data_IF_482634464024
#
_entry.id   IF_482634464024
#
_cell.length_a   1.000
_cell.length_b   1.000
_cell.length_c   1.000
_cell.angle_alpha   90.00
_cell.angle_beta   90.00
_cell.angle_gamma   90.00
#
_symmetry.space_group_name_H-M   'P 1'
#
loop_
_entity.id
_entity.type
_entity.pdbx_description
1 polymer ?
#
# COMPACT_ATOMS: atom_id res chain seq x y z
N UNK A 1 -4.85 -18.75 11.49
CA UNK A 1 -4.09 -17.64 12.09
C UNK A 1 -4.79 -17.37 13.48
N UNK A 2 -4.06 -17.20 14.17
CA UNK A 2 -4.14 -16.43 15.29
C UNK A 2 -4.74 -15.23 15.28
N UNK A 3 -5.45 -14.57 16.49
CA UNK A 3 -6.11 -12.82 16.92
C UNK A 3 -4.48 -12.58 16.73
N UNK A 4 -3.49 -12.29 16.67
CA UNK A 4 -2.12 -11.88 17.22
C UNK A 4 -1.15 -11.58 15.66
N UNK A 5 -1.44 -12.48 15.27
CA UNK A 5 -0.80 -12.47 13.43
C UNK A 5 -2.06 -12.56 12.73
N UNK A 6 -3.67 -11.96 13.17
CA UNK A 6 -3.67 -11.25 12.23
C UNK A 6 -4.43 -10.01 12.34
N UNK A 7 -3.80 -9.51 13.64
CA UNK A 7 -4.05 -8.15 14.09
C UNK A 7 -2.78 -7.12 13.47
N UNK A 8 -1.60 -8.12 13.07
CA UNK A 8 -0.23 -7.84 12.23
C UNK A 8 -0.33 -7.85 10.52
N UNK A 9 -1.09 -8.50 10.25
CA UNK A 9 -1.52 -9.06 8.65
C UNK A 9 -2.43 -7.85 8.73
N UNK A 10 -3.43 -7.51 9.17
CA UNK A 10 -4.44 -6.58 9.25
C UNK A 10 -3.97 -5.08 9.06
N UNK A 11 -3.06 -4.57 9.90
CA UNK A 11 -1.89 -3.43 10.30
C UNK A 11 -0.87 -3.41 9.00
N UNK A 12 -0.51 -4.32 8.66
CA UNK A 12 0.88 -4.30 7.34
C UNK A 12 -0.07 -4.13 6.45
N UNK A 13 -1.25 -4.72 5.95
CA UNK A 13 -1.83 -4.69 4.48
C UNK A 13 -2.83 -3.23 4.54
N UNK A 14 -3.45 -2.62 5.79
CA UNK A 14 -3.91 -1.70 5.65
C UNK A 14 -2.73 -0.20 5.59
N UNK A 15 -2.21 -0.62 5.89
CA UNK A 15 -1.02 0.43 6.00
C UNK A 15 -0.33 1.00 4.77
N UNK A 16 -0.45 2.47 4.48
CA UNK A 16 -0.17 2.68 3.01
C UNK A 16 0.85 2.74 2.36
N UNK A 17 1.21 2.59 1.19
CA UNK A 17 2.71 2.30 0.85
C UNK A 17 2.42 2.39 -1.37
N UNK A 18 1.69 3.24 -1.49
CA UNK A 18 1.70 3.25 -3.20
C UNK A 18 3.54 3.26 -2.88
N UNK A 19 4.09 2.99 -4.60
CA UNK A 19 5.23 2.81 -4.69
C UNK A 19 5.89 4.26 -5.11
N UNK A 20 7.50 4.38 -4.29
CA UNK A 20 7.63 5.09 -3.00
C UNK A 20 7.45 6.06 -1.78
N UNK A 21 6.53 5.61 -1.33
CA UNK A 21 5.56 6.17 -0.51
C UNK A 21 5.50 5.04 0.63
N UNK A 22 6.59 4.09 0.58
CA UNK A 22 6.49 2.31 1.36
C UNK A 22 6.88 2.66 3.20
N UNK A 23 7.26 3.68 3.85
CA UNK A 23 7.12 3.84 5.24
C UNK A 23 6.44 3.75 5.94
N UNK A 24 5.36 3.70 5.42
CA UNK A 24 4.54 3.45 6.44
C UNK A 24 4.48 1.52 6.98
N UNK A 25 4.33 0.94 6.08
CA UNK A 25 4.12 -0.46 5.56
C UNK A 25 5.73 -0.66 6.13
N UNK A 26 6.79 -0.34 5.57
CA UNK A 26 8.09 -0.79 5.84
C UNK A 26 8.38 -0.75 7.68
N UNK A 27 7.63 0.13 8.32
CA UNK A 27 7.43 0.51 9.85
C UNK A 27 6.90 -0.45 10.67
N UNK A 28 5.69 -0.88 9.70
CA UNK A 28 4.99 -2.36 10.76
C UNK A 28 5.57 -3.13 10.53
N UNK A 29 6.79 -4.04 9.55
CA UNK A 29 7.39 -4.76 9.49
C UNK A 29 8.62 -4.78 10.62
N UNK A 30 9.11 -3.43 10.81
CA UNK A 30 10.55 -3.26 11.44
C UNK A 30 9.94 -3.60 12.59
N UNK A 31 8.85 -3.01 13.28
CA UNK A 31 7.92 -3.12 14.53
C UNK A 31 8.11 -4.83 14.79
N UNK A 32 7.01 -5.64 13.49
CA UNK A 32 6.98 -6.90 14.25
C UNK A 32 8.11 -8.02 13.75
N UNK A 33 9.24 -7.18 13.59
CA UNK A 33 10.93 -8.01 13.33
C UNK A 33 11.58 -7.68 14.83
N UNK A 34 11.33 -6.26 15.34
CA UNK A 34 12.67 -5.61 16.51
C UNK A 34 13.14 -6.66 17.42
N UNK A 35 11.97 -7.51 18.11
CA UNK A 35 12.95 -8.93 18.89
C UNK A 35 13.11 -10.12 18.53
N UNK A 36 12.77 -10.62 17.16
CA UNK A 36 13.00 -11.50 16.21
C UNK A 36 14.03 -11.28 15.57
N UNK A 37 14.80 -10.12 14.83
CA UNK A 37 16.32 -10.68 13.84
C UNK A 37 17.30 -10.17 14.86
N UNK A 38 18.38 -10.68 14.87
CA UNK A 38 19.69 -10.21 15.59
C UNK A 38 20.31 -8.50 14.77
N UNK A 39 20.11 -8.40 13.42
CA UNK A 39 19.89 -6.87 12.90
C UNK A 39 18.77 -6.69 11.99
N UNK A 40 18.23 -4.82 12.18
CA UNK A 40 17.55 -5.30 11.20
C UNK A 40 18.36 -3.95 10.17
N UNK A 41 18.40 -3.43 9.18
CA UNK A 41 18.97 -2.50 8.25
C UNK A 41 17.42 -1.79 6.95
N UNK A 42 17.76 -0.64 7.13
CA UNK A 42 16.97 -0.07 5.75
C UNK A 42 17.81 0.16 4.66
N UNK A 43 17.97 -0.16 3.39
CA UNK A 43 19.17 0.26 2.28
C UNK A 43 18.61 1.15 1.90
N UNK A 44 19.92 2.15 0.71
CA UNK A 44 19.44 3.19 0.29
C UNK A 44 18.26 3.53 -0.37
N UNK A 45 17.66 2.16 -1.17
CA UNK A 45 16.06 2.17 -1.89
C UNK A 45 14.94 2.34 -0.96
N UNK A 46 14.96 1.82 0.36
CA UNK A 46 14.08 1.41 1.49
C UNK A 46 13.73 0.47 1.61
N UNK A 47 14.40 -0.34 1.07
CA UNK A 47 14.30 -2.09 1.88
C UNK A 47 14.65 -2.29 2.92
N UNK A 48 13.83 -3.03 3.45
CA UNK A 48 14.05 -3.44 5.31
C UNK A 48 14.47 -4.93 5.03
N UNK A 49 15.69 -5.06 5.66
CA UNK A 49 16.51 -6.45 5.65
C UNK A 49 16.54 -6.78 6.98
N UNK A 50 16.00 -7.48 7.79
CA UNK A 50 16.05 -8.47 9.12
C UNK A 50 16.90 -9.81 8.94
N UNK A 51 18.04 -9.56 9.58
CA UNK A 51 18.54 -10.58 9.60
C UNK A 51 18.33 -11.89 10.94
N UNK A 52 18.68 -13.09 11.08
CA UNK A 52 18.88 -13.75 11.53
C UNK A 52 20.11 -14.80 11.31
N UNK A 53 21.33 -14.67 12.45
CA UNK A 53 22.72 -15.33 12.41
C UNK A 53 22.45 -16.70 12.32
N UNK A 54 22.76 -17.30 11.51
CA UNK A 54 22.70 -18.74 11.65
C UNK A 54 24.08 -19.52 12.01
N UNK A 55 24.38 -21.16 12.38
CA UNK A 55 25.48 -21.37 12.71
C UNK A 55 26.82 -20.97 11.82
N UNK A 56 27.76 -20.57 12.44
CA UNK A 56 29.37 -20.70 11.52
C UNK A 56 29.50 -20.96 10.39
N UNK A 57 29.30 -20.61 9.29
CA UNK A 57 29.56 -21.39 7.78
C UNK A 57 28.27 -21.79 7.17
N UNK A 58 26.96 -21.64 7.79
CA UNK A 58 26.00 -21.95 7.39
C UNK A 58 25.56 -21.55 5.69
N UNK A 59 25.15 -22.06 4.96
CA UNK A 59 24.61 -21.55 3.36
C UNK A 59 23.47 -20.58 3.88
N UNK A 60 23.79 -19.18 3.14
CA UNK A 60 22.86 -18.00 3.34
C UNK A 60 21.61 -18.32 2.38
N UNK A 61 20.33 -18.26 3.26
CA UNK A 61 19.25 -17.84 2.59
C UNK A 61 18.69 -17.13 2.61
N UNK A 62 17.63 -16.46 1.30
CA UNK A 62 17.02 -14.76 1.46
C UNK A 62 15.67 -14.91 1.42
N UNK A 63 14.80 -14.81 1.67
CA UNK A 63 13.05 -14.84 1.24
C UNK A 63 13.04 -13.47 0.96
N UNK A 64 12.03 -12.75 -0.03
CA UNK A 64 11.67 -11.19 0.09
C UNK A 64 10.27 -12.07 -0.50
N UNK A 65 9.70 -10.50 -0.06
CA UNK A 65 8.64 -10.28 -0.81
C UNK A 65 8.23 -8.84 -0.38
N UNK A 66 7.08 -8.06 -1.59
CA UNK A 66 7.04 -6.41 -1.39
C UNK A 66 6.40 -5.92 -0.70
N UNK A 67 6.23 -4.96 -0.35
CA UNK A 67 5.05 -4.20 0.49
C UNK A 67 4.44 -3.09 -0.56
N UNK A 68 4.90 -2.55 -1.34
CA UNK A 68 4.18 -1.47 -2.42
C UNK A 68 2.94 -1.82 -2.54
N UNK A 69 2.15 -0.87 -2.74
CA UNK A 69 0.91 -1.13 -3.86
C UNK A 69 0.60 -0.40 -5.01
N UNK A 70 -0.41 -0.97 -5.70
CA UNK A 70 -0.93 0.36 -6.69
C UNK A 70 -1.92 1.25 -5.98
N UNK A 71 -1.90 2.87 -6.19
CA UNK A 71 -2.40 3.19 -6.01
C UNK A 71 -2.40 5.08 -7.13
N UNK A 72 -2.13 5.85 -6.37
CA UNK A 72 -2.21 7.30 -7.46
C UNK A 72 -1.49 8.67 -6.77
N UNK A 73 -1.26 9.41 -7.42
CA UNK A 73 -0.30 10.71 -6.93
C UNK A 73 -0.87 12.01 -7.58
N UNK A 74 -1.56 12.85 -6.87
CA UNK A 74 -1.87 14.02 -6.84
C UNK A 74 -1.12 14.62 -7.74
N UNK A 75 -1.70 15.27 -9.09
CA UNK A 75 -0.77 15.85 -9.77
C UNK A 75 -0.81 17.26 -10.02
N UNK A 76 -2.52 18.09 -9.66
CA UNK A 76 -3.17 19.18 -10.22
C UNK A 76 -4.26 19.42 -9.42
N UNK A 77 -4.20 20.55 -8.61
CA UNK A 77 -5.92 20.82 -8.53
C UNK A 77 -6.51 21.59 -9.01
N UNK A 78 -7.77 21.61 -9.79
CA UNK A 78 -8.43 22.75 -10.45
C UNK A 78 -9.15 23.85 -9.35
N UNK A 79 -9.47 24.45 -10.11
CA UNK A 79 -10.31 26.25 -9.52
C UNK A 79 -11.53 25.79 -8.36
N UNK A 80 -12.62 24.82 -9.15
CA UNK A 80 -13.36 24.08 -8.44
C UNK A 80 -12.95 23.19 -6.89
N UNK A 81 -11.55 23.21 -7.10
CA UNK A 81 -11.14 22.08 -6.04
C UNK A 81 -11.23 20.69 -6.40
N UNK A 82 -11.39 20.14 -7.33
CA UNK A 82 -11.15 18.91 -7.91
C UNK A 82 -9.62 18.49 -7.86
N UNK A 83 -9.08 16.89 -7.33
CA UNK A 83 -7.70 16.76 -7.66
C UNK A 83 -7.65 15.81 -8.83
N UNK A 84 -6.80 15.94 -9.66
CA UNK A 84 -6.78 15.37 -10.64
C UNK A 84 -5.03 14.51 -10.22
N UNK A 85 -5.33 13.05 -11.01
CA UNK A 85 -4.29 12.34 -10.24
C UNK A 85 -3.50 11.89 -11.35
N UNK A 86 -2.47 10.95 -11.51
CA UNK A 86 -1.76 9.74 -12.46
C UNK A 86 -1.78 8.35 -11.43
N UNK A 87 -1.73 7.43 -11.98
CA UNK A 87 -1.63 6.01 -11.15
C UNK A 87 -0.34 5.90 -10.92
N UNK A 88 -0.16 4.98 -10.14
CA UNK A 88 1.15 4.23 -9.49
C UNK A 88 1.03 2.79 -9.71
N UNK A 89 1.85 2.32 -10.52
CA UNK A 89 1.63 1.00 -11.23
C UNK A 89 0.74 1.02 -11.69
N UNK A 90 -0.10 -0.61 -12.40
CA UNK A 90 -0.88 -0.82 -13.16
C UNK A 90 -2.09 -0.95 -12.55
N UNK A 91 -3.07 0.16 -12.66
CA UNK A 91 -4.17 0.51 -12.04
C UNK A 91 -5.34 0.26 -13.22
N UNK A 92 -6.11 0.17 -13.66
CA UNK A 92 -7.36 -0.61 -14.03
C UNK A 92 -8.25 0.75 -14.27
N UNK A 93 -8.34 1.88 -15.53
CA UNK A 93 -9.04 2.67 -14.95
C UNK A 93 -10.62 2.69 -14.97
N UNK A 94 -11.15 0.93 -15.71
CA UNK A 94 -12.79 1.18 -15.67
C UNK A 94 -12.70 0.89 -14.35
N UNK A 95 -11.95 0.28 -13.31
CA UNK A 95 -12.31 0.14 -12.09
C UNK A 95 -12.48 1.33 -10.62
N UNK A 96 -11.96 2.36 -11.39
CA UNK A 96 -11.64 3.69 -9.95
C UNK A 96 -12.90 4.54 -10.17
N UNK A 97 -13.50 4.89 -11.00
CA UNK A 97 -14.44 5.49 -11.06
C UNK A 97 -15.86 5.24 -10.11
N UNK A 98 -15.78 6.10 -8.79
CA UNK A 98 -16.88 5.71 -7.56
C UNK A 98 -16.13 5.02 -6.39
N UNK A 99 -15.03 4.52 -6.99
CA UNK A 99 -14.26 4.16 -5.44
C UNK A 99 -14.24 5.50 -4.15
N UNK A 100 -14.00 5.25 -3.03
CA UNK A 100 -13.58 5.78 -2.44
C UNK A 100 -12.50 5.65 -2.54
N UNK A 101 -11.44 6.76 -2.06
CA UNK A 101 -9.61 6.83 -1.80
C UNK A 101 -9.19 7.86 -0.97
N UNK A 102 -8.46 7.79 -0.37
CA UNK A 102 -7.51 8.52 0.98
C UNK A 102 -6.59 8.85 0.20
N UNK A 103 -5.93 10.39 0.23
CA UNK A 103 -5.08 11.14 0.14
C UNK A 103 -4.13 11.03 1.49
N UNK A 104 -2.83 10.92 1.37
CA UNK A 104 -2.35 10.35 2.41
C UNK A 104 -1.43 11.85 2.80
N UNK A 105 -1.47 12.63 3.36
CA UNK A 105 -0.64 13.96 3.55
C UNK A 105 -0.27 13.91 4.83
N UNK A 106 0.56 15.58 4.74
CA UNK A 106 1.39 15.85 5.66
C UNK A 106 0.76 15.97 7.23
N UNK A 107 -0.60 16.66 6.82
CA UNK A 107 -1.46 16.66 7.84
C UNK A 107 -2.40 15.59 8.48
N UNK A 108 -2.94 14.83 7.49
CA UNK A 108 -3.28 13.34 7.99
C UNK A 108 -3.87 13.32 6.78
N UNK A 109 -4.71 11.87 6.79
CA UNK A 109 -5.41 11.34 6.01
C UNK A 109 -6.86 12.26 4.92
N UNK A 110 -6.79 12.50 4.32
CA UNK A 110 -7.99 13.13 3.50
C UNK A 110 -8.85 12.28 2.69
N UNK A 111 -10.06 12.17 3.20
CA UNK A 111 -11.14 11.23 2.19
C UNK A 111 -11.33 11.81 1.24
N UNK A 112 -11.55 11.26 -0.23
CA UNK A 112 -12.46 11.38 -1.64
C UNK A 112 -13.06 10.66 -2.32
N UNK A 113 -13.50 10.86 -2.91
CA UNK A 113 -14.41 9.79 -4.22
C UNK A 113 -13.83 10.10 -5.19
N UNK A 114 -13.70 9.28 -6.59
CA UNK A 114 -13.66 9.60 -7.76
C UNK A 114 -14.27 9.48 -8.53
N UNK A 115 -14.74 10.73 -9.09
CA UNK A 115 -15.51 10.92 -9.80
C UNK A 115 -15.41 11.10 -11.58
N UNK A 116 -16.12 10.77 -12.24
CA UNK A 116 -15.85 11.16 -13.44
C UNK A 116 -17.13 11.75 -14.36
N UNK A 117 -16.78 12.26 -16.13
CA UNK A 117 -17.95 13.07 -16.36
C UNK A 117 -19.50 11.93 -16.45
N UNK A 118 -20.81 12.52 -16.09
CA UNK A 118 -21.94 11.75 -15.96
C UNK A 118 -22.06 11.11 -17.68
N UNK A 119 -22.78 9.93 -17.18
CA UNK A 119 -23.04 8.68 -18.49
C UNK A 119 -24.20 10.10 -19.35
N UNK A 120 -24.99 10.69 -19.13
CA UNK A 120 -25.66 11.27 -19.80
C UNK A 120 -24.71 12.63 -20.74
N UNK A 121 -23.72 13.15 -20.53
CA UNK A 121 -22.97 14.32 -20.57
C UNK A 121 -21.71 13.81 -21.63
N UNK A 122 -21.89 12.23 -21.63
CA UNK A 122 -21.00 11.45 -23.25
C UNK A 122 -21.66 10.68 -23.86
N UNK A 123 -21.27 11.03 -24.72
CA UNK A 123 -21.87 11.16 -26.42
C UNK A 123 -21.91 9.35 -26.33
N UNK A 124 -23.06 8.92 -26.97
CA UNK A 124 -23.68 7.45 -26.90
C UNK A 124 -22.54 6.57 -27.73
N UNK A 125 -21.73 7.32 -28.75
CA UNK A 125 -20.50 6.44 -29.23
C UNK A 125 -19.47 6.27 -28.06
N UNK A 126 -19.37 6.87 -27.10
CA UNK A 126 -18.00 6.77 -25.83
C UNK A 126 -18.45 6.59 -24.89
N UNK A 127 -19.38 5.88 -24.40
CA UNK A 127 -19.87 5.29 -23.54
C UNK A 127 -19.73 4.01 -22.99
N UNK A 128 -19.34 2.92 -23.86
CA UNK A 128 -18.63 2.02 -23.99
C UNK A 128 -17.06 1.68 -23.77
N UNK A 129 -16.22 3.25 -24.00
CA UNK A 129 -15.10 3.54 -23.92
C UNK A 129 -14.31 3.37 -22.49
N UNK A 130 -13.67 2.98 -22.38
CA UNK A 130 -12.23 3.61 -20.69
C UNK A 130 -12.57 4.93 -20.83
N UNK A 131 -12.88 5.34 -19.76
CA UNK A 131 -12.70 6.69 -19.61
C UNK A 131 -11.22 7.19 -18.41
N UNK A 132 -9.80 7.66 -19.79
CA UNK A 132 -9.53 8.44 -19.10
C UNK A 132 -8.83 8.31 -18.17
N UNK A 133 -7.43 8.31 -16.98
CA UNK A 133 -7.44 9.16 -15.74
C UNK A 133 -7.63 10.66 -16.67
N UNK A 134 -6.72 10.84 -17.60
CA UNK A 134 -7.32 12.47 -17.19
C UNK A 134 -8.39 13.42 -17.40
N UNK A 135 -9.66 12.50 -17.65
CA UNK A 135 -10.92 12.69 -17.30
C UNK A 135 -11.69 12.24 -15.95
N UNK A 136 -10.62 11.69 -15.26
CA UNK A 136 -11.36 11.56 -13.91
C UNK A 136 -10.70 12.10 -13.08
N UNK A 137 -11.67 12.62 -11.42
CA UNK A 137 -10.90 13.06 -10.85
C UNK A 137 -11.45 13.16 -9.03
N UNK A 138 -10.46 13.64 -7.88
CA UNK A 138 -11.06 12.99 -7.10
C UNK A 138 -11.78 14.43 -6.60
N UNK A 139 -12.86 13.87 -5.60
CA UNK A 139 -13.79 15.02 -4.93
C UNK A 139 -13.53 14.91 -3.32
N UNK A 140 -12.82 15.58 -2.70
CA UNK A 140 -12.98 15.78 -1.38
C UNK A 140 -13.85 16.50 -0.75
N UNK A 141 -14.61 17.30 -1.62
CA UNK A 141 -15.27 18.50 -0.68
C UNK A 141 -15.04 19.72 -0.57
N UNK A 142 -14.38 20.17 -1.75
CA UNK A 142 -13.44 21.75 -1.13
C UNK A 142 -14.49 22.32 -2.73
N UNK A 143 -14.82 23.80 -2.56
CA UNK A 143 -15.40 24.00 -3.51
C UNK A 143 -14.36 25.33 -4.42
N UNK A 144 -13.06 25.03 -3.98
CA UNK A 144 -11.86 26.03 -4.38
C UNK A 144 -10.89 25.33 -4.33
N UNK A 145 -9.84 26.03 -5.36
CA UNK A 145 -8.35 25.26 -5.52
C UNK A 145 -8.09 25.50 -3.78
N UNK A 146 -8.12 26.97 -3.65
CA UNK A 146 -7.60 27.50 -2.47
C UNK A 146 -7.94 26.88 -0.94
N UNK A 147 -8.96 26.23 -0.91
CA UNK A 147 -9.81 25.17 -0.06
C UNK A 147 -9.13 24.12 0.11
N UNK A 148 -8.78 23.39 -1.40
CA UNK A 148 -8.44 21.91 -1.52
C UNK A 148 -6.77 21.91 -1.16
N UNK A 149 -5.88 23.17 -1.66
CA UNK A 149 -4.62 23.20 -1.34
C UNK A 149 -4.24 23.62 -0.08
N UNK A 150 -5.11 23.72 1.18
CA UNK A 150 -4.72 23.98 2.28
C UNK A 150 -5.02 22.33 3.15
N UNK A 151 -5.58 21.45 2.39
CA UNK A 151 -5.84 20.33 2.90
C UNK A 151 -4.80 18.88 2.20
N UNK A 152 -4.16 19.09 0.95
CA UNK A 152 -3.60 18.16 0.39
C UNK A 152 -2.28 19.29 -0.23
N UNK A 153 -1.16 18.13 -1.35
CA UNK A 153 -0.19 18.98 -2.23
C UNK A 153 -0.09 18.17 -3.88
N UNK A 154 0.16 18.83 -4.44
CA UNK A 154 0.86 18.33 -5.45
C UNK A 154 1.79 16.74 -5.06
N UNK A 155 1.85 15.56 -5.69
CA UNK A 155 3.09 14.53 -4.84
C UNK A 155 2.55 13.92 -3.76
N UNK A 156 0.90 14.21 -3.19
CA UNK A 156 0.51 13.21 -2.28
C UNK A 156 0.14 12.00 -2.64
N UNK A 157 0.31 11.27 -2.42
CA UNK A 157 -0.12 9.67 -2.23
C UNK A 157 -1.62 9.34 -2.08
N UNK A 158 -1.64 8.61 -2.93
CA UNK A 158 -3.25 8.39 -2.77
C UNK A 158 -3.70 6.81 -2.67
N UNK A 159 -4.34 6.19 -1.37
CA UNK A 159 -4.75 4.49 -2.07
C UNK A 159 -6.22 4.65 -2.15
N UNK A 160 -6.69 3.17 -2.53
CA UNK A 160 -8.01 3.42 -2.26
C UNK A 160 -8.58 3.09 -0.86
N UNK A 161 -9.86 3.77 -0.25
CA UNK A 161 -10.25 3.36 1.06
C UNK A 161 -10.87 2.24 1.23
N UNK A 162 -10.34 0.81 1.15
CA UNK A 162 -10.43 -0.39 0.92
C UNK A 162 -9.41 -1.06 2.14
N UNK A 163 -10.13 -1.36 3.44
CA UNK A 163 -9.57 -2.27 4.20
C UNK A 163 -9.72 -4.23 4.66
N UNK A 164 -9.40 -4.61 5.23
CA UNK A 164 -9.74 -5.79 5.39
C UNK A 164 -10.92 -6.46 5.59
N UNK A 165 -11.80 -7.39 4.61
CA UNK A 165 -12.51 -7.48 4.85
C UNK A 165 -12.95 -9.52 4.98
N UNK A 166 -13.83 -10.08 6.19
CA UNK A 166 -14.25 -10.92 6.02
C UNK A 166 -15.12 -11.55 4.56
N UNK A 167 -15.03 -12.65 3.87
CA UNK A 167 -15.50 -13.08 2.96
C UNK A 167 -16.65 -14.15 3.60
N UNK A 168 -17.08 -15.21 2.91
CA UNK A 168 -17.75 -16.41 2.96
C UNK A 168 -16.61 -17.24 3.38
N UNK A 169 -16.88 -18.32 4.43
CA UNK A 169 -16.04 -19.31 5.19
C UNK A 169 -14.71 -18.64 5.52
N UNK A 170 -13.68 -19.09 5.44
CA UNK A 170 -12.03 -18.51 5.50
C UNK A 170 -11.35 -17.46 4.57
N UNK A 171 -12.38 -17.18 3.59
CA UNK A 171 -11.30 -15.85 2.97
C UNK A 171 -11.59 -14.36 3.36
N UNK A 172 -10.74 -13.80 2.69
CA UNK A 172 -10.53 -12.50 2.71
C UNK A 172 -10.51 -11.94 1.88
N UNK A 173 -10.56 -10.13 1.49
CA UNK A 173 -10.50 -9.74 1.10
C UNK A 173 -9.82 -8.29 1.21
N UNK A 174 -8.62 -7.44 0.83
CA UNK A 174 -8.14 -6.11 0.83
C UNK A 174 -7.57 -5.76 -0.34
N UNK A 175 -7.24 -4.45 -0.29
CA UNK A 175 -6.32 -4.08 -1.27
C UNK A 175 -4.96 -4.44 -0.57
N UNK A 176 -3.68 -4.20 -1.86
CA UNK A 176 -2.66 -4.66 -1.17
C UNK A 176 -2.20 -6.07 -1.08
N UNK A 177 -3.05 -6.96 -0.88
CA UNK A 177 -2.92 -8.38 -1.08
C UNK A 177 -1.27 -8.77 -2.02
N UNK A 178 -1.13 -8.47 -2.92
CA UNK A 178 -0.14 -8.46 -3.97
C UNK A 178 0.40 -7.31 -3.59
N UNK A 179 2.13 -7.65 -2.86
CA UNK A 179 2.66 -8.62 -2.40
C UNK A 179 2.99 -8.29 -0.92
N UNK A 180 2.11 -7.87 -0.13
CA UNK A 180 2.43 -7.34 1.01
C UNK A 180 2.04 -9.08 2.10
N UNK A 181 1.05 -9.89 1.37
CA UNK A 181 1.27 -11.40 1.66
C UNK A 181 2.45 -12.20 1.57
N UNK A 182 3.01 -11.99 0.53
CA UNK A 182 4.66 -12.48 0.79
C UNK A 182 5.74 -12.10 1.64
N UNK A 183 5.45 -10.29 1.87
CA UNK A 183 5.94 -9.44 2.91
C UNK A 183 5.61 -10.36 4.68
N UNK A 184 4.42 -10.41 4.72
CA UNK A 184 3.98 -10.81 5.69
C UNK A 184 4.46 -12.65 6.04
N UNK A 185 4.32 -13.57 5.04
CA UNK A 185 4.58 -14.55 5.39
C UNK A 185 6.16 -14.45 5.74
N UNK A 186 7.21 -14.01 5.05
CA UNK A 186 8.37 -13.65 5.43
C UNK A 186 8.44 -13.09 6.59
N UNK A 187 8.17 -12.15 6.93
CA UNK A 187 8.57 -11.69 8.53
C UNK A 187 7.81 -12.82 9.48
N UNK A 188 6.58 -13.36 8.96
CA UNK A 188 5.95 -14.77 10.29
C UNK A 188 7.07 -15.86 10.21
N UNK A 189 7.44 -16.30 8.62
CA UNK A 189 8.82 -17.36 9.05
C UNK A 189 9.57 -16.83 10.07
N UNK A 190 10.26 -15.71 10.07
CA UNK A 190 11.36 -15.27 10.58
C UNK A 190 11.27 -15.47 12.24
N UNK A 191 9.84 -14.98 12.53
CA UNK A 191 9.03 -15.40 14.04
C UNK A 191 9.34 -16.83 14.28
N UNK A 192 8.51 -17.63 13.54
CA UNK A 192 8.49 -19.08 13.80
C UNK A 192 10.04 -19.25 14.12
N UNK A 193 10.76 -19.55 12.72
CA UNK A 193 12.34 -19.82 13.22
C UNK A 193 12.97 -19.11 14.29
N UNK A 194 12.74 -17.73 14.56
CA UNK A 194 13.36 -17.63 16.01
C UNK A 194 12.49 -17.98 17.11
N UNK A 195 11.33 -18.55 17.35
CA UNK A 195 10.70 -19.43 18.48
C UNK A 195 11.38 -20.74 18.44
N UNK A 196 11.55 -21.61 17.46
CA UNK A 196 11.76 -23.07 17.31
C UNK A 196 13.39 -23.09 17.83
N UNK A 197 14.44 -22.24 17.43
CA UNK A 197 15.54 -21.91 17.69
C UNK A 197 16.68 -22.98 17.42
N UNK A 198 16.26 -22.93 15.94
CA UNK A 198 16.73 -24.52 15.65
C UNK A 198 17.21 -24.14 13.69
N UNK A 199 17.85 -23.06 13.97
CA UNK A 199 17.85 -22.30 11.99
C UNK A 199 19.63 -22.79 11.72
N UNK A 200 19.44 -23.76 10.67
CA UNK A 200 20.87 -24.46 10.11
C UNK A 200 21.13 -23.88 8.83
N UNK A 201 20.66 -22.40 8.19
CA UNK A 201 21.32 -21.75 7.37
C UNK A 201 20.91 -19.83 8.33
N UNK A 202 22.16 -19.70 7.38
CA UNK A 202 22.32 -17.64 7.59
C UNK A 202 20.77 -16.88 7.06
N UNK A 203 19.84 -16.43 8.03
CA UNK A 203 18.38 -16.15 7.24
C UNK A 203 18.58 -14.74 7.19
N UNK A 204 17.95 -14.60 5.72
CA UNK A 204 17.38 -13.21 5.43
C UNK A 204 16.63 -13.26 5.14
N UNK A 205 15.50 -12.11 6.04
CA UNK A 205 13.81 -12.07 5.58
C UNK A 205 13.88 -10.34 4.52
N UNK A 206 13.20 -10.28 3.41
CA UNK A 206 13.36 -9.03 3.21
C UNK A 206 12.11 -8.32 2.87
N UNK A 207 11.30 -7.02 3.49
CA UNK A 207 10.91 -6.48 2.54
C UNK A 207 10.85 -5.29 1.78
N UNK A 208 10.86 -5.70 0.47
CA UNK A 208 11.11 -4.84 -0.78
C UNK A 208 10.09 -3.63 -1.24
N UNK A 209 11.21 -2.90 -1.54
CA UNK A 209 10.43 -1.48 -1.89
C UNK A 209 10.40 -1.55 -3.78
N UNK A 210 9.66 -0.77 -4.79
CA UNK A 210 9.56 -1.06 -5.85
C UNK A 210 10.92 0.49 -6.27
#
# INVERSE_FOLDING_TARGET
>A
MNKQDFAFFKELVEAPSPSGFEQPAQRVIRKALADVADDIRTDVMGNVVAHIEGPKGAPRLMLAGHCDEIGFMIKYVDDQGYLFFAPIGGVDAHLVPGQRVTAHTKTGPVPGVVGKRPIHQIEPQDREKVMPFKNQFIDIGCSSKKAAEKLVSIGDPVTFSVGVERLQGTRLTSRALDDKMGAFIVAQLLREVRRQNNLVVDLYGVSKVQ
#
